data_IF_694512191493
#
_entry.id   IF_694512191493
#
_cell.length_a   1.000
_cell.length_b   1.000
_cell.length_c   1.000
_cell.angle_alpha   90.00
_cell.angle_beta   90.00
_cell.angle_gamma   90.00
#
_symmetry.space_group_name_H-M   'P 1'
#
loop_
_entity.id
_entity.type
_entity.pdbx_description
1 polymer ?
#
# COMPACT_ATOMS: atom_id res chain seq x y z
N UNK A 1 -31.68 -54.25 12.78
CA UNK A 1 -32.65 -53.88 11.96
C UNK A 1 -31.50 -52.67 11.66
N UNK A 2 -30.66 -52.38 11.08
CA UNK A 2 -29.60 -51.38 10.76
C UNK A 2 -30.36 -50.56 9.83
N UNK A 3 -30.36 -49.12 10.03
CA UNK A 3 -30.58 -47.85 9.31
C UNK A 3 -29.62 -47.14 9.09
N UNK A 4 -28.57 -47.81 8.43
CA UNK A 4 -27.58 -46.73 7.57
C UNK A 4 -27.92 -46.34 6.57
N UNK A 5 -28.74 -44.88 6.54
CA UNK A 5 -29.03 -43.72 5.41
C UNK A 5 -27.97 -42.96 4.40
N UNK A 6 -27.91 -43.82 3.40
CA UNK A 6 -26.87 -42.97 2.08
C UNK A 6 -27.05 -41.74 2.50
N UNK A 7 -25.80 -40.88 3.08
CA UNK A 7 -25.20 -39.85 2.83
C UNK A 7 -24.74 -39.43 1.32
N UNK A 8 -25.19 -39.09 0.51
CA UNK A 8 -24.52 -39.00 -0.70
C UNK A 8 -23.09 -37.86 -0.84
N UNK A 9 -22.26 -38.56 -1.31
CA UNK A 9 -20.74 -37.85 -1.50
C UNK A 9 -20.58 -36.37 -2.59
N UNK A 10 -22.09 -35.81 -2.70
CA UNK A 10 -22.08 -34.77 -3.80
C UNK A 10 -21.68 -33.48 -3.60
N UNK A 11 -22.37 -32.86 -2.42
CA UNK A 11 -22.19 -31.86 -2.19
C UNK A 11 -20.75 -30.89 -2.02
N UNK A 12 -19.74 -31.95 -1.00
CA UNK A 12 -18.73 -31.01 -0.95
C UNK A 12 -17.49 -30.70 -2.56
N UNK A 13 -17.80 -31.71 -3.25
CA UNK A 13 -16.89 -31.37 -4.89
C UNK A 13 -17.14 -30.34 -5.61
N UNK A 14 -18.16 -29.73 -5.57
CA UNK A 14 -19.35 -28.85 -6.25
C UNK A 14 -18.98 -27.54 -5.25
N UNK A 15 -18.99 -27.02 -4.01
CA UNK A 15 -18.32 -26.10 -3.01
C UNK A 15 -17.11 -25.92 -3.67
N UNK A 16 -16.13 -26.60 -2.74
CA UNK A 16 -14.95 -26.50 -3.52
C UNK A 16 -14.52 -26.00 -4.67
N UNK A 17 -15.27 -26.14 -5.82
CA UNK A 17 -14.80 -26.15 -7.28
C UNK A 17 -15.18 -24.42 -7.17
N UNK A 18 -16.58 -24.29 -6.34
CA UNK A 18 -17.31 -22.64 -6.60
C UNK A 18 -16.25 -21.96 -6.15
N UNK A 19 -15.61 -22.61 -4.88
CA UNK A 19 -14.62 -21.46 -3.80
C UNK A 19 -13.50 -21.31 -4.83
N UNK A 20 -13.10 -22.26 -5.30
CA UNK A 20 -11.61 -22.17 -6.27
C UNK A 20 -12.03 -21.31 -7.54
N UNK A 21 -12.77 -21.17 -8.06
CA UNK A 21 -12.98 -20.36 -9.30
C UNK A 21 -13.29 -19.04 -8.80
N UNK A 22 -14.22 -18.82 -7.59
CA UNK A 22 -14.59 -17.52 -6.93
C UNK A 22 -12.93 -17.01 -6.70
N UNK A 23 -11.94 -17.82 -6.04
CA UNK A 23 -10.60 -17.44 -5.44
C UNK A 23 -9.60 -16.91 -6.85
N UNK A 24 -9.65 -17.60 -7.40
CA UNK A 24 -8.99 -17.14 -8.67
C UNK A 24 -9.47 -16.08 -9.58
N UNK A 25 -10.73 -15.80 -9.73
CA UNK A 25 -11.36 -14.78 -10.59
C UNK A 25 -10.79 -13.35 -9.73
N UNK A 26 -10.95 -13.06 -8.32
CA UNK A 26 -10.89 -12.34 -8.07
C UNK A 26 -8.84 -11.76 -7.48
N UNK A 27 -8.19 -13.42 -7.54
CA UNK A 27 -6.85 -13.06 -7.92
C UNK A 27 -6.48 -12.68 -9.29
N UNK A 28 -7.03 -13.01 -10.13
CA UNK A 28 -6.69 -12.01 -11.69
C UNK A 28 -7.61 -11.26 -11.96
N UNK A 29 -8.37 -10.36 -11.52
CA UNK A 29 -8.64 -9.23 -11.60
C UNK A 29 -8.15 -8.12 -10.84
N UNK A 30 -7.90 -8.58 -9.06
CA UNK A 30 -6.78 -8.02 -8.55
C UNK A 30 -5.39 -7.71 -8.80
N UNK A 31 -5.06 -8.89 -10.17
CA UNK A 31 -3.57 -8.57 -10.43
C UNK A 31 -3.84 -7.63 -11.63
N UNK A 32 -4.76 -7.50 -12.72
CA UNK A 32 -4.89 -6.32 -13.25
C UNK A 32 -4.87 -5.21 -12.92
N UNK A 33 -6.10 -4.60 -11.48
CA UNK A 33 -5.88 -3.89 -11.20
C UNK A 33 -5.04 -3.41 -10.26
N UNK A 34 -3.68 -4.07 -9.85
CA UNK A 34 -2.68 -3.69 -9.07
C UNK A 34 -1.72 -3.27 -10.41
N UNK A 35 -1.91 -4.00 -11.89
CA UNK A 35 -0.73 -3.71 -12.79
C UNK A 35 -1.54 -2.68 -13.42
N UNK A 36 -2.31 -2.21 -13.57
CA UNK A 36 -2.95 -0.68 -13.62
C UNK A 36 -2.82 0.31 -12.79
N UNK A 37 -3.01 0.37 -11.78
CA UNK A 37 -2.27 1.19 -10.58
C UNK A 37 -0.29 1.22 -10.59
N UNK A 38 0.24 0.31 -11.01
CA UNK A 38 1.27 0.28 -11.26
C UNK A 38 2.22 1.07 -12.47
N UNK A 39 1.10 0.97 -13.71
CA UNK A 39 1.34 1.88 -15.13
C UNK A 39 1.04 3.29 -14.86
N UNK A 40 0.15 3.22 -13.80
CA UNK A 40 -0.48 5.11 -13.62
C UNK A 40 1.11 5.54 -12.96
N UNK A 41 1.71 5.03 -11.90
CA UNK A 41 2.54 5.45 -11.40
C UNK A 41 3.84 5.60 -12.61
N UNK A 42 4.07 5.37 -13.43
CA UNK A 42 5.14 5.48 -14.91
C UNK A 42 4.28 6.77 -15.41
N UNK A 43 3.47 7.38 -15.41
CA UNK A 43 2.90 8.60 -15.87
C UNK A 43 2.03 8.49 -17.47
N UNK A 44 1.93 6.94 -17.22
CA UNK A 44 1.02 6.17 -18.51
C UNK A 44 -0.44 6.70 -18.26
N UNK A 45 -0.43 7.27 -19.05
CA UNK A 45 -2.04 7.72 -19.51
C UNK A 45 -3.30 6.60 -20.16
N UNK A 46 -3.58 5.74 -19.20
CA UNK A 46 -4.37 4.60 -19.30
C UNK A 46 -5.94 5.24 -19.84
N UNK A 47 -6.04 5.12 -21.26
CA UNK A 47 -7.35 5.59 -21.63
C UNK A 47 -8.24 4.99 -21.07
N UNK A 48 -9.39 5.33 -20.52
CA UNK A 48 -10.70 4.71 -19.86
C UNK A 48 -10.56 4.59 -18.23
N UNK A 49 -9.30 4.42 -17.84
CA UNK A 49 -8.80 4.05 -16.41
C UNK A 49 -9.88 4.19 -15.33
N UNK A 50 -11.27 5.43 -15.50
CA UNK A 50 -12.18 5.57 -14.61
C UNK A 50 -13.13 5.10 -14.75
N UNK A 51 -13.80 4.35 -16.35
CA UNK A 51 -14.71 3.11 -15.89
C UNK A 51 -14.10 2.24 -15.89
N UNK A 52 -12.99 1.81 -15.67
CA UNK A 52 -12.53 0.22 -15.41
C UNK A 52 -12.19 0.34 -13.67
N UNK A 53 -12.13 1.39 -13.19
CA UNK A 53 -12.08 1.27 -11.66
C UNK A 53 -13.53 1.48 -11.32
N UNK A 54 -14.61 1.68 -12.18
CA UNK A 54 -16.44 1.28 -11.75
C UNK A 54 -16.23 -0.01 -11.71
N UNK A 55 -15.87 -0.85 -12.74
CA UNK A 55 -16.16 -2.14 -12.91
C UNK A 55 -15.45 -2.81 -12.18
N UNK A 56 -14.29 -2.71 -11.84
CA UNK A 56 -13.83 -3.19 -10.26
C UNK A 56 -14.55 -2.88 -8.98
N UNK A 57 -15.04 -2.26 -8.93
CA UNK A 57 -15.72 -1.80 -7.35
C UNK A 57 -17.08 -2.51 -7.44
N UNK A 58 -17.72 -2.58 -8.79
CA UNK A 58 -19.13 -3.11 -8.99
C UNK A 58 -18.40 -4.88 -8.74
N UNK A 59 -17.22 -5.20 -9.38
CA UNK A 59 -17.08 -6.56 -9.15
C UNK A 59 -16.91 -6.99 -7.61
N UNK A 60 -16.10 -5.73 -6.70
CA UNK A 60 -15.98 -6.22 -5.29
C UNK A 60 -17.10 -5.73 -4.79
N UNK A 61 -18.16 -5.25 -5.10
CA UNK A 61 -19.26 -5.16 -4.34
C UNK A 61 -20.28 -6.40 -4.34
N UNK A 62 -20.14 -6.85 -5.58
CA UNK A 62 -20.83 -8.24 -5.68
C UNK A 62 -20.09 -9.18 -4.96
N UNK A 63 -18.94 -9.16 -4.83
CA UNK A 63 -18.38 -10.43 -4.12
C UNK A 63 -18.91 -10.07 -3.03
N UNK A 64 -18.74 -9.09 -2.17
CA UNK A 64 -19.16 -8.58 -0.50
C UNK A 64 -21.00 -9.14 -0.39
N UNK A 65 -21.59 -8.57 -1.81
CA UNK A 65 -22.85 -9.15 -1.10
C UNK A 65 -23.02 -10.40 -1.61
N UNK A 66 -22.07 -11.09 -2.05
CA UNK A 66 -22.08 -12.89 -2.45
C UNK A 66 -21.70 -13.79 -1.38
N UNK A 67 -21.30 -13.21 -0.20
CA UNK A 67 -20.51 -13.44 1.09
C UNK A 67 -21.50 -13.42 2.20
N UNK A 68 -21.32 -13.92 3.46
CA UNK A 68 -22.58 -14.23 4.46
C UNK A 68 -21.42 -13.30 5.52
N UNK A 69 -22.10 -12.24 5.84
CA UNK A 69 -21.47 -11.61 7.01
C UNK A 69 -22.66 -11.42 7.82
N UNK A 70 -21.79 -11.01 9.17
CA UNK A 70 -22.59 -10.59 10.49
C UNK A 70 -23.17 -9.43 10.54
N UNK A 71 -24.34 -9.02 11.38
CA UNK A 71 -24.95 -7.59 11.29
C UNK A 71 -24.25 -6.56 11.53
N UNK A 72 -23.29 -6.69 12.28
CA UNK A 72 -22.22 -5.81 13.08
C UNK A 72 -21.32 -5.31 11.78
N UNK A 73 -21.09 -6.32 10.98
CA UNK A 73 -20.11 -6.09 9.76
C UNK A 73 -20.57 -5.29 8.36
N UNK A 74 -21.92 -5.30 8.34
CA UNK A 74 -22.84 -4.83 7.21
C UNK A 74 -22.59 -3.40 7.51
N UNK A 75 -22.94 -2.96 9.52
CA UNK A 75 -23.59 -2.18 9.88
C UNK A 75 -21.94 -1.03 10.02
N UNK A 76 -20.84 -1.63 9.89
CA UNK A 76 -19.75 -1.08 10.21
C UNK A 76 -19.04 -0.85 8.69
N UNK A 77 -19.49 -1.93 7.38
CA UNK A 77 -19.26 -1.55 6.30
C UNK A 77 -19.93 -0.51 5.49
N UNK A 78 -21.06 -0.18 6.02
CA UNK A 78 -22.18 0.59 5.35
C UNK A 78 -21.43 2.10 6.29
N UNK A 79 -20.71 1.99 6.98
CA UNK A 79 -20.46 3.34 8.25
C UNK A 79 -18.90 3.72 7.09
N UNK A 80 -17.87 2.86 6.76
CA UNK A 80 -17.01 2.85 6.23
C UNK A 80 -17.15 3.52 4.66
N UNK A 81 -18.27 3.10 4.25
CA UNK A 81 -18.76 3.04 2.87
C UNK A 81 -19.45 4.83 2.89
N UNK A 82 -20.05 5.39 3.85
CA UNK A 82 -20.85 6.68 3.75
C UNK A 82 -19.55 7.64 3.98
N UNK A 83 -18.55 7.25 5.22
CA UNK A 83 -17.46 8.18 4.89
C UNK A 83 -16.61 8.47 3.88
N UNK A 84 -16.05 6.97 2.79
CA UNK A 84 -15.57 6.89 1.81
C UNK A 84 -16.39 8.11 0.67
N UNK A 85 -17.86 8.26 0.60
CA UNK A 85 -18.45 8.45 -0.36
C UNK A 85 -18.36 10.01 0.22
N UNK A 86 -18.33 10.31 1.08
CA UNK A 86 -17.53 11.92 1.95
C UNK A 86 -16.40 12.13 1.33
N UNK A 87 -15.53 11.39 1.57
CA UNK A 87 -14.03 11.80 0.89
C UNK A 87 -14.02 11.87 -0.48
N UNK A 88 -14.86 10.73 -1.43
CA UNK A 88 -15.09 10.90 -2.84
C UNK A 88 -15.44 12.74 -3.11
N UNK A 89 -16.68 12.71 -2.70
CA UNK A 89 -17.41 14.06 -2.74
C UNK A 89 -16.22 15.42 -2.72
N UNK A 90 -15.48 15.11 -1.40
CA UNK A 90 -14.50 16.39 -1.02
C UNK A 90 -13.60 16.34 -1.98
N UNK A 91 -12.80 15.27 -2.12
CA UNK A 91 -11.12 14.98 -2.99
C UNK A 91 -11.37 14.28 -4.06
N UNK A 92 -12.66 13.92 -4.28
CA UNK A 92 -12.67 13.42 -5.99
C UNK A 92 -11.62 11.18 -5.93
N UNK A 93 -11.39 11.33 -4.97
CA UNK A 93 -10.71 9.90 -4.85
C UNK A 93 -11.85 9.12 -4.47
N UNK A 94 -11.15 7.90 -5.05
CA UNK A 94 -12.32 6.44 -5.11
C UNK A 94 -11.55 5.36 -3.85
N UNK A 95 -10.75 6.22 -3.06
CA UNK A 95 -10.00 4.90 -2.40
C UNK A 95 -10.69 4.89 -1.06
N UNK A 96 -11.50 5.92 -0.52
CA UNK A 96 -12.09 5.81 0.44
C UNK A 96 -13.33 4.20 0.48
N UNK A 97 -13.88 4.56 -0.80
CA UNK A 97 -14.85 3.50 -1.30
C UNK A 97 -14.20 2.02 -1.43
N UNK A 98 -13.34 2.21 -1.91
CA UNK A 98 -12.76 1.16 -2.71
C UNK A 98 -11.70 0.54 -1.50
N UNK A 99 -11.62 0.77 -0.92
CA UNK A 99 -10.39 -0.21 0.14
C UNK A 99 -11.62 -1.01 1.53
N UNK A 100 -12.87 -0.45 1.69
CA UNK A 100 -13.74 -1.20 2.42
C UNK A 100 -13.85 -2.21 1.33
N UNK A 101 -14.79 -2.07 0.50
CA UNK A 101 -14.86 -3.11 -0.50
C UNK A 101 -13.99 -4.02 -0.59
N UNK A 102 -12.94 -3.63 -1.04
CA UNK A 102 -11.89 -4.35 -1.03
C UNK A 102 -11.08 -5.70 -0.05
N UNK A 103 -10.94 -5.02 0.92
CA UNK A 103 -10.81 -5.94 2.11
C UNK A 103 -12.19 -6.85 2.40
N UNK A 104 -13.17 -6.45 2.48
CA UNK A 104 -14.71 -7.36 2.74
C UNK A 104 -14.38 -8.58 1.21
N UNK A 105 -13.89 -7.69 0.31
CA UNK A 105 -14.04 -8.72 -0.71
C UNK A 105 -13.27 -10.02 -0.63
N UNK A 106 -11.67 -9.66 0.06
CA UNK A 106 -10.69 -10.45 0.46
C UNK A 106 -10.95 -11.39 1.36
N UNK A 107 -12.09 -11.59 2.48
CA UNK A 107 -12.26 -12.13 3.88
C UNK A 107 -11.79 -13.84 2.96
N UNK A 108 -12.38 -14.62 2.22
CA UNK A 108 -12.74 -15.72 2.15
C UNK A 108 -11.40 -16.17 0.99
N UNK A 109 -10.33 -15.07 0.86
CA UNK A 109 -9.83 -15.19 -0.10
C UNK A 109 -8.05 -15.44 0.35
N UNK A 110 -7.60 -16.84 0.19
CA UNK A 110 -6.45 -17.45 0.27
C UNK A 110 -5.17 -16.23 0.82
N UNK A 111 -4.47 -15.74 1.54
CA UNK A 111 -3.82 -14.28 2.00
C UNK A 111 -2.43 -14.97 1.42
N UNK A 112 -1.72 -16.44 1.26
CA UNK A 112 -0.86 -17.22 1.16
C UNK A 112 -0.46 -16.70 -0.60
N UNK A 113 -1.51 -17.01 -1.12
CA UNK A 113 -1.71 -17.09 -2.44
C UNK A 113 -1.85 -15.31 -3.00
N UNK A 114 -2.53 -14.76 -2.50
CA UNK A 114 -2.71 -13.60 -2.35
C UNK A 114 -1.21 -12.66 -2.24
N UNK A 115 -0.63 -12.64 -1.43
CA UNK A 115 0.60 -12.03 -1.23
C UNK A 115 1.56 -12.69 -1.80
N UNK A 116 1.39 -14.04 -2.70
CA UNK A 116 2.54 -14.20 -4.38
C UNK A 116 1.75 -13.57 -5.35
N UNK A 117 1.01 -13.65 -5.85
CA UNK A 117 0.12 -12.38 -6.81
C UNK A 117 0.90 -11.22 -6.84
N UNK A 118 0.38 -10.33 -5.33
CA UNK A 118 0.99 -9.36 -5.13
C UNK A 118 2.83 -9.10 -5.79
N UNK A 119 3.17 -9.80 -4.79
CA UNK A 119 4.95 -9.89 -5.06
C UNK A 119 5.04 -10.18 -6.32
N UNK A 120 4.41 -10.97 -7.36
CA UNK A 120 4.47 -11.35 -8.76
C UNK A 120 4.67 -10.40 -9.80
N UNK A 121 3.07 -9.96 -9.75
CA UNK A 121 2.98 -8.40 -10.23
C UNK A 121 3.84 -7.51 -10.01
N UNK A 122 4.00 -6.98 -8.96
CA UNK A 122 5.25 -5.87 -8.64
C UNK A 122 6.82 -6.09 -9.55
N UNK A 123 7.22 -7.47 -9.28
CA UNK A 123 8.18 -7.66 -9.56
C UNK A 123 8.14 -7.56 -10.92
N UNK A 124 7.29 -8.47 -11.76
CA UNK A 124 6.81 -8.27 -13.08
C UNK A 124 6.80 -6.94 -13.74
N UNK A 125 5.93 -6.12 -13.21
CA UNK A 125 5.79 -5.08 -13.84
C UNK A 125 6.74 -4.23 -13.76
N UNK A 126 7.46 -3.86 -12.44
CA UNK A 126 9.09 -3.00 -11.74
C UNK A 126 9.88 -3.30 -12.91
N UNK A 127 10.07 -4.49 -13.52
CA UNK A 127 11.46 -5.08 -14.47
C UNK A 127 10.42 -4.73 -16.17
N UNK A 128 9.65 -4.73 -16.02
CA UNK A 128 8.92 -4.33 -17.59
C UNK A 128 9.18 -3.02 -17.69
N UNK A 129 8.60 -2.61 -16.59
CA UNK A 129 8.89 -0.50 -16.54
C UNK A 129 10.45 -0.30 -16.71
N UNK A 130 11.33 -0.65 -15.73
CA UNK A 130 13.08 -0.68 -16.01
C UNK A 130 13.48 -0.82 -17.19
N UNK A 131 13.11 -1.81 -18.23
CA UNK A 131 12.98 -2.66 -19.57
C UNK A 131 13.03 -1.61 -20.55
N UNK A 132 11.18 -1.20 -19.99
CA UNK A 132 10.78 -0.17 -21.07
C UNK A 132 11.44 1.10 -21.22
N UNK A 133 11.69 1.80 -20.17
CA UNK A 133 12.05 2.89 -19.70
C UNK A 133 13.28 3.20 -20.20
N UNK A 134 14.20 2.01 -20.66
CA UNK A 134 15.84 2.61 -20.90
C UNK A 134 15.44 1.90 -22.09
N UNK A 135 14.97 1.74 -23.04
CA UNK A 135 14.61 1.36 -24.25
C UNK A 135 13.67 2.08 -25.71
N UNK A 136 12.57 2.84 -24.63
CA UNK A 136 11.56 3.73 -24.83
C UNK A 136 11.44 4.79 -24.13
N UNK A 137 10.60 5.93 -24.50
CA UNK A 137 10.09 6.92 -23.65
C UNK A 137 8.89 6.54 -22.95
N UNK A 138 9.00 5.61 -22.23
CA UNK A 138 8.19 4.61 -21.57
C UNK A 138 8.62 5.05 -20.13
N UNK A 139 7.92 5.96 -19.70
CA UNK A 139 8.20 6.53 -17.94
C UNK A 139 9.54 7.08 -17.45
N UNK A 140 10.21 7.18 -16.50
CA UNK A 140 11.95 8.13 -16.24
C UNK A 140 12.93 6.90 -15.94
N UNK A 141 13.91 6.77 -16.84
CA UNK A 141 14.64 6.04 -15.71
C UNK A 141 15.46 7.10 -14.98
N UNK A 142 15.80 8.08 -15.53
CA UNK A 142 16.76 9.02 -14.25
C UNK A 142 15.93 10.45 -13.64
N UNK A 143 15.89 10.78 -12.47
CA UNK A 143 15.88 11.48 -11.82
C UNK A 143 16.98 12.47 -11.86
N UNK A 144 16.74 13.67 -12.39
CA UNK A 144 17.67 14.87 -11.77
C UNK A 144 17.67 15.57 -10.36
N UNK A 145 18.64 15.00 -9.51
CA UNK A 145 18.19 15.84 -8.31
C UNK A 145 18.76 17.33 -8.35
N UNK A 146 18.27 18.24 -7.98
CA UNK A 146 18.54 19.51 -7.68
C UNK A 146 19.60 20.14 -6.52
N UNK A 147 19.78 18.67 -5.98
CA UNK A 147 20.57 18.78 -4.89
C UNK A 147 21.31 17.34 -4.92
N UNK A 148 22.98 17.94 -4.95
CA UNK A 148 24.05 16.22 -4.81
C UNK A 148 23.79 15.28 -4.38
N UNK A 149 22.27 14.27 -4.91
CA UNK A 149 21.34 13.33 -4.39
C UNK A 149 21.72 12.51 -5.13
N UNK A 150 22.02 10.86 -4.68
CA UNK A 150 22.48 9.79 -5.98
C UNK A 150 23.63 9.84 -6.15
N UNK A 151 23.75 9.11 -7.31
CA UNK A 151 25.30 9.16 -8.35
C UNK A 151 25.25 10.05 -9.24
N UNK A 152 26.25 10.92 -9.05
CA UNK A 152 26.43 12.13 -10.12
C UNK A 152 25.37 12.97 -10.38
N UNK A 153 24.65 12.95 -9.35
CA UNK A 153 23.50 13.99 -9.17
C UNK A 153 22.15 13.11 -10.15
N UNK A 154 22.20 12.14 -10.76
CA UNK A 154 21.12 11.30 -10.52
C UNK A 154 20.57 10.29 -9.86
N UNK A 155 19.61 10.01 -9.75
CA UNK A 155 18.57 9.12 -8.81
C UNK A 155 17.57 7.69 -9.79
N UNK A 156 17.69 6.97 -9.61
CA UNK A 156 17.32 6.10 -10.95
C UNK A 156 15.54 6.08 -10.37
N UNK A 157 14.70 5.84 -11.65
CA UNK A 157 13.59 5.85 -11.09
C UNK A 157 13.14 4.25 -11.86
N UNK A 158 13.70 3.50 -12.05
CA UNK A 158 13.73 2.36 -12.60
C UNK A 158 11.96 2.43 -13.50
N UNK A 159 11.85 3.58 -14.45
CA UNK A 159 10.54 3.92 -15.26
C UNK A 159 9.25 4.25 -14.49
N UNK A 160 9.28 4.48 -13.08
CA UNK A 160 8.22 5.34 -12.44
C UNK A 160 8.88 7.04 -12.30
N UNK A 161 7.42 7.54 -11.91
CA UNK A 161 7.52 9.02 -12.05
C UNK A 161 8.92 9.82 -11.38
N UNK A 162 9.16 8.83 -10.20
CA UNK A 162 10.20 9.35 -8.84
C UNK A 162 10.85 8.41 -8.59
N UNK A 163 12.04 8.42 -8.52
CA UNK A 163 13.02 7.41 -7.32
C UNK A 163 12.13 6.82 -6.43
N UNK A 164 11.17 7.74 -5.16
CA UNK A 164 10.55 7.32 -3.86
C UNK A 164 9.48 5.96 -4.14
N UNK A 165 8.90 6.49 -5.18
CA UNK A 165 7.86 5.39 -6.13
C UNK A 165 7.96 3.91 -6.16
N UNK A 166 9.07 4.45 -7.07
CA UNK A 166 10.47 2.89 -7.15
C UNK A 166 10.67 2.38 -6.04
N UNK A 167 11.31 2.73 -4.97
CA UNK A 167 11.89 2.22 -4.20
C UNK A 167 10.76 1.78 -2.76
N UNK A 168 9.47 2.83 -2.80
CA UNK A 168 8.19 2.00 -2.42
C UNK A 168 7.52 1.27 -2.93
N UNK A 169 7.72 1.14 -4.58
CA UNK A 169 7.30 -0.58 -5.07
C UNK A 169 7.99 -1.61 -4.31
N UNK A 170 9.54 -1.44 -4.31
CA UNK A 170 10.03 -2.68 -3.88
C UNK A 170 9.86 -2.83 -1.87
N UNK A 171 9.98 -1.78 -1.21
CA UNK A 171 9.30 -2.01 -0.24
C UNK A 171 8.65 -2.75 -0.49
N UNK A 172 7.26 -2.32 -0.81
CA UNK A 172 5.88 -2.78 -0.99
C UNK A 172 6.10 -4.96 -1.21
N UNK A 173 6.84 -5.11 -2.34
CA UNK A 173 6.95 -6.34 -2.50
C UNK A 173 8.18 -7.20 -1.91
N UNK A 174 8.83 -6.59 -0.94
CA UNK A 174 9.54 -7.02 0.06
C UNK A 174 8.60 -7.30 1.26
N UNK A 175 7.57 -6.18 1.78
CA UNK A 175 6.46 -6.60 2.60
C UNK A 175 5.33 -7.67 2.08
N UNK A 176 5.52 -7.98 1.28
CA UNK A 176 4.42 -9.28 0.40
C UNK A 176 5.46 -10.48 0.45
N UNK A 177 6.54 -10.14 0.19
CA UNK A 177 7.29 -11.61 -0.32
C UNK A 177 7.93 -11.81 1.54
N UNK A 178 8.21 -11.09 2.41
CA UNK A 178 8.25 -11.48 3.67
C UNK A 178 6.44 -12.71 4.30
N UNK A 179 5.10 -11.72 4.11
CA UNK A 179 4.25 -12.04 4.41
C UNK A 179 3.93 -13.55 3.64
N UNK A 180 4.53 -14.44 2.25
CA UNK A 180 4.00 -15.02 1.54
C UNK A 180 5.53 -16.02 2.51
N UNK A 181 6.51 -15.40 2.57
CA UNK A 181 7.30 -16.70 2.62
C UNK A 181 8.40 -16.51 3.78
N UNK A 182 7.83 -15.38 4.50
CA UNK A 182 8.83 -15.14 6.09
C UNK A 182 9.33 -16.68 6.73
N UNK A 183 7.70 -17.30 7.30
CA UNK A 183 8.08 -18.22 7.89
C UNK A 183 8.98 -19.23 7.32
N UNK A 184 8.67 -19.52 5.78
CA UNK A 184 9.95 -20.90 5.42
C UNK A 184 11.29 -20.12 4.81
N UNK A 185 11.80 -18.61 5.23
CA UNK A 185 13.02 -17.83 4.71
C UNK A 185 14.28 -18.22 5.33
N UNK A 186 14.97 -18.41 4.87
CA UNK A 186 16.65 -19.16 5.95
C UNK A 186 17.21 -17.74 5.79
N UNK A 187 17.85 -17.73 7.05
CA UNK A 187 18.69 -16.38 7.49
C UNK A 187 19.56 -15.63 6.34
N UNK A 188 19.95 -16.88 5.26
CA UNK A 188 20.97 -16.24 4.00
C UNK A 188 20.08 -15.36 3.38
N UNK A 189 18.67 -16.19 3.23
CA UNK A 189 17.44 -15.29 2.06
C UNK A 189 17.12 -14.03 2.75
N UNK A 190 17.39 -13.72 4.19
CA UNK A 190 17.36 -12.05 4.96
C UNK A 190 18.32 -11.65 4.12
N UNK A 191 19.27 -12.03 4.57
CA UNK A 191 20.51 -11.49 4.53
C UNK A 191 20.78 -10.57 3.01
N UNK A 192 20.19 -12.22 2.06
CA UNK A 192 20.07 -11.31 0.33
C UNK A 192 19.61 -10.67 0.23
N UNK A 193 18.10 -10.44 0.57
CA UNK A 193 17.00 -9.63 1.00
C UNK A 193 17.73 -8.18 1.21
N UNK A 194 18.39 -7.74 2.08
CA UNK A 194 19.20 -7.09 2.63
C UNK A 194 19.87 -6.30 1.48
N UNK A 195 20.84 -7.36 1.30
CA UNK A 195 21.80 -6.72 0.13
C UNK A 195 21.06 -6.22 -1.02
N UNK A 196 20.26 -6.66 -1.56
CA UNK A 196 20.00 -6.52 -2.97
C UNK A 196 18.86 -5.40 -2.35
N UNK A 197 18.15 -4.87 -1.06
CA UNK A 197 17.55 -3.72 -1.11
C UNK A 197 18.27 -2.82 -0.79
N UNK A 198 19.40 -3.07 -0.25
CA UNK A 198 20.70 -1.84 0.25
C UNK A 198 21.43 -1.50 -1.33
N UNK A 199 21.76 -2.37 -2.32
CA UNK A 199 21.49 -2.13 -3.72
C UNK A 199 20.67 -1.12 -4.24
N UNK A 200 19.34 -1.32 -4.34
CA UNK A 200 18.47 -0.77 -4.99
C UNK A 200 18.42 0.77 -4.22
N UNK A 201 18.48 0.53 -2.77
CA UNK A 201 18.76 2.44 -2.31
C UNK A 201 19.91 3.25 -2.77
N UNK A 202 21.22 2.16 -2.80
CA UNK A 202 22.03 3.15 -3.29
C UNK A 202 22.13 3.98 -4.84
N UNK A 203 21.15 3.23 -5.79
CA UNK A 203 20.62 3.55 -7.01
C UNK A 203 19.42 4.41 -6.45
N UNK A 204 18.20 4.43 -5.95
CA UNK A 204 17.31 5.39 -6.14
C UNK A 204 17.62 6.30 -5.02
N UNK A 205 18.36 6.32 -3.76
CA UNK A 205 18.81 7.61 -2.29
C UNK A 205 17.47 7.93 -2.20
N UNK A 206 16.11 6.59 -1.78
CA UNK A 206 15.10 6.72 -0.90
C UNK A 206 15.14 5.82 0.49
N UNK A 207 15.21 7.18 1.39
CA UNK A 207 16.15 7.18 3.11
C UNK A 207 14.94 6.48 3.19
N UNK A 208 13.85 7.15 3.36
CA UNK A 208 12.45 6.80 3.81
C UNK A 208 12.23 4.71 4.32
N UNK A 209 11.76 4.79 2.58
CA UNK A 209 11.64 3.67 2.15
C UNK A 209 13.00 2.31 2.53
N UNK A 210 14.36 2.52 2.77
CA UNK A 210 14.90 1.92 2.86
C UNK A 210 15.17 1.45 4.74
N UNK A 211 14.92 2.63 5.59
CA UNK A 211 14.64 2.66 6.79
C UNK A 211 13.80 1.59 6.99
N UNK A 212 12.80 1.88 6.96
CA UNK A 212 11.27 1.16 6.81
C UNK A 212 11.66 -0.32 6.24
N UNK A 213 12.09 -0.74 5.14
CA UNK A 213 12.07 -2.18 4.76
C UNK A 213 13.73 -2.54 5.80
N UNK A 214 14.55 -1.91 6.04
CA UNK A 214 15.79 -2.63 6.91
C UNK A 214 14.89 -3.29 8.42
N UNK A 215 13.83 -2.14 9.03
CA UNK A 215 13.60 -2.65 10.27
C UNK A 215 12.13 -4.10 10.06
N UNK A 216 11.74 -3.93 8.81
CA UNK A 216 10.65 -4.99 8.75
C UNK A 216 11.37 -6.09 8.18
N UNK A 217 12.97 -6.83 7.89
CA UNK A 217 13.34 -7.44 7.30
C UNK A 217 13.93 -8.03 8.86
N UNK A 218 14.54 -7.40 9.73
CA UNK A 218 14.94 -7.68 10.45
C UNK A 218 14.06 -7.49 12.17
N UNK A 219 13.00 -7.30 11.95
CA UNK A 219 11.73 -7.43 12.40
C UNK A 219 11.06 -9.27 12.43
N UNK A 220 11.09 -9.25 10.91
CA UNK A 220 10.37 -10.54 10.50
C UNK A 220 11.25 -11.62 10.92
N UNK A 221 12.63 -11.18 10.75
CA UNK A 221 13.88 -11.99 11.15
C UNK A 221 13.85 -12.72 12.76
N UNK A 222 13.13 -11.83 13.40
CA UNK A 222 13.27 -11.88 14.99
C UNK A 222 11.98 -12.55 14.99
N UNK A 223 10.56 -12.27 14.35
CA UNK A 223 9.94 -12.57 14.89
C UNK A 223 9.56 -14.27 14.53
N UNK A 224 10.72 -14.25 13.28
CA UNK A 224 10.37 -15.85 13.33
C UNK A 224 10.67 -16.63 14.19
N UNK A 225 11.70 -16.28 15.43
CA UNK A 225 12.41 -16.74 15.83
C UNK A 225 11.94 -16.71 17.25
N UNK A 226 10.42 -15.82 17.76
CA UNK A 226 9.66 -15.46 18.66
C UNK A 226 8.66 -16.21 18.82
N UNK A 227 7.98 -17.68 19.09
CA UNK A 227 6.79 -18.40 19.18
C UNK A 227 5.56 -18.31 20.42
N UNK A 228 5.83 -17.17 21.07
CA UNK A 228 5.46 -16.28 22.27
C UNK A 228 4.26 -15.80 21.37
N UNK A 229 2.71 -16.12 21.97
CA UNK A 229 1.78 -15.11 21.73
C UNK A 229 1.37 -14.08 22.49
N UNK A 230 1.77 -13.66 23.32
CA UNK A 230 2.01 -12.30 24.35
C UNK A 230 3.67 -11.18 23.88
N UNK A 231 4.19 -12.64 23.39
CA UNK A 231 5.26 -10.96 22.47
C UNK A 231 4.73 -10.53 20.91
N UNK A 232 3.91 -12.11 20.15
CA UNK A 232 3.31 -11.01 19.12
C UNK A 232 2.75 -9.97 19.49
N UNK A 233 1.53 -10.14 20.43
CA UNK A 233 0.91 -9.63 20.80
C UNK A 233 1.63 -8.13 21.17
N UNK A 234 2.62 -7.72 22.17
CA UNK A 234 3.11 -6.55 22.50
C UNK A 234 3.72 -6.09 21.01
N UNK A 235 3.81 -6.60 20.42
CA UNK A 235 4.82 -6.25 18.94
C UNK A 235 3.65 -5.42 18.49
N UNK A 236 2.53 -5.91 18.33
CA UNK A 236 1.09 -5.58 17.40
C UNK A 236 0.78 -4.55 18.31
N UNK A 237 0.64 -4.30 19.53
CA UNK A 237 0.20 -2.86 20.21
C UNK A 237 1.47 -1.94 20.08
N UNK A 238 2.59 -2.06 20.20
CA UNK A 238 3.97 -1.52 20.10
C UNK A 238 3.75 -0.63 18.90
N UNK A 239 3.54 -1.10 17.56
CA UNK A 239 3.19 -0.74 16.15
C UNK A 239 2.34 0.11 16.25
N UNK A 240 1.04 -0.05 16.70
CA UNK A 240 -0.40 0.57 16.51
C UNK A 240 -0.14 1.98 17.76
N UNK A 241 0.71 1.92 19.02
CA UNK A 241 0.80 2.83 19.23
C UNK A 241 2.15 3.92 18.44
N UNK A 242 2.90 3.38 17.54
CA UNK A 242 4.15 4.33 17.06
C UNK A 242 3.06 4.55 15.69
N UNK A 243 1.86 3.99 15.02
CA UNK A 243 1.10 4.38 13.95
C UNK A 243 0.43 5.95 14.56
N UNK A 244 -0.49 5.67 15.65
CA UNK A 244 -1.26 6.56 16.40
C UNK A 244 -0.30 7.91 16.85
N UNK A 245 0.90 7.62 16.93
CA UNK A 245 1.80 8.83 17.52
C UNK A 245 2.21 9.26 15.80
N UNK A 246 2.62 8.79 14.74
CA UNK A 246 2.78 9.26 13.97
C UNK A 246 1.64 10.47 12.83
N UNK A 247 0.35 9.54 13.20
CA UNK A 247 -1.21 10.25 13.08
C UNK A 247 -1.13 11.50 13.69
N UNK A 248 -0.84 11.54 14.72
CA UNK A 248 -1.41 12.60 15.91
C UNK A 248 0.33 13.88 15.72
N UNK A 249 1.23 13.47 15.28
CA UNK A 249 2.41 14.24 14.88
C UNK A 249 2.31 14.90 13.55
N UNK A 250 1.57 13.94 12.51
CA UNK A 250 0.87 14.42 11.22
C UNK A 250 -0.24 15.63 11.39
N UNK A 251 -1.19 15.18 12.15
CA UNK A 251 -1.95 16.47 12.80
C UNK A 251 -1.77 17.43 13.04
N UNK A 252 -0.77 17.52 14.35
CA UNK A 252 -0.62 18.84 14.98
C UNK A 252 0.39 19.01 13.93
N UNK A 253 1.44 19.03 13.03
CA UNK A 253 1.87 19.45 11.87
C UNK A 253 1.10 20.48 11.03
N UNK A 254 -0.07 19.46 10.40
CA UNK A 254 -1.05 20.25 9.79
C UNK A 254 -2.03 21.77 10.41
N UNK A 255 -1.64 21.38 11.92
CA UNK A 255 -2.59 22.61 12.80
C UNK A 255 -1.43 23.58 13.04
N UNK A 256 -0.63 23.54 12.47
CA UNK A 256 0.47 24.54 12.26
C UNK A 256 0.89 25.01 13.85
N UNK A 257 1.26 24.03 14.55
CA UNK A 257 1.45 24.35 16.43
C UNK A 257 3.00 24.46 15.96
N UNK A 258 3.66 25.23 16.60
CA UNK A 258 5.05 25.55 16.84
C UNK A 258 5.33 25.72 18.01
N UNK A 259 6.25 24.31 18.52
CA UNK A 259 6.08 24.21 19.92
C UNK A 259 8.19 23.54 19.34
N UNK A 260 8.99 23.35 20.97
CA UNK A 260 10.10 22.79 20.51
C UNK A 260 10.33 21.67 20.64
N UNK A 261 9.33 20.83 20.39
CA UNK A 261 8.87 18.92 20.32
C UNK A 261 8.89 19.13 18.79
N UNK A 262 7.69 19.98 18.25
CA UNK A 262 7.46 20.51 16.82
C UNK A 262 9.00 20.04 15.69
N UNK A 263 9.64 21.19 16.25
CA UNK A 263 10.95 21.69 15.71
C UNK A 263 11.87 20.16 15.84
N UNK A 264 11.73 20.14 16.92
CA UNK A 264 12.85 18.84 16.80
C UNK A 264 12.59 17.70 16.22
N UNK A 265 10.98 17.11 15.90
CA UNK A 265 10.47 15.91 14.88
C UNK A 265 10.55 16.54 14.10
N UNK A 266 10.65 18.09 13.07
CA UNK A 266 10.77 18.29 12.04
C UNK A 266 12.44 18.57 11.64
N UNK A 267 13.06 18.71 12.68
CA UNK A 267 14.94 18.22 12.20
C UNK A 267 14.89 16.66 11.89
N UNK A 268 14.61 15.93 12.62
CA UNK A 268 14.39 14.24 12.35
C UNK A 268 14.14 13.96 11.17
N UNK A 269 12.84 14.52 11.03
CA UNK A 269 12.03 14.24 9.59
C UNK A 269 12.53 14.82 8.68
N UNK A 270 13.64 15.77 8.43
CA UNK A 270 14.02 15.88 7.22
C UNK A 270 13.18 17.50 6.69
N UNK A 271 12.72 18.03 7.51
CA UNK A 271 11.78 19.56 6.96
C UNK A 271 10.05 18.56 6.96
N UNK A 272 9.79 17.90 7.05
CA UNK A 272 8.66 17.09 6.42
C UNK A 272 7.39 17.61 7.14
N UNK A 273 7.58 17.98 8.25
CA UNK A 273 6.38 18.97 8.99
C UNK A 273 6.04 20.33 8.28
N UNK A 274 7.55 21.28 8.43
CA UNK A 274 7.18 22.29 7.31
C UNK A 274 6.52 22.60 6.20
N UNK A 275 6.54 21.01 5.27
CA UNK A 275 6.14 20.87 4.15
C UNK A 275 4.88 20.29 4.18
N UNK A 276 4.15 19.68 5.34
CA UNK A 276 2.99 19.58 5.86
C UNK A 276 1.75 21.03 6.28
N UNK A 277 2.82 21.54 6.78
CA UNK A 277 2.19 22.74 7.55
C UNK A 277 2.13 23.73 6.10
N UNK A 278 3.32 23.99 5.40
CA UNK A 278 2.91 24.23 4.06
C UNK A 278 1.93 24.51 2.99
N UNK A 279 1.66 22.71 2.70
CA UNK A 279 0.21 22.27 1.86
C UNK A 279 -0.87 22.64 2.11
N UNK A 280 -0.62 22.66 3.75
CA UNK A 280 -2.55 22.90 4.43
C UNK A 280 -2.44 25.14 4.45
N UNK A 281 -1.81 25.71 3.81
CA UNK A 281 -1.99 26.71 3.96
C UNK A 281 -1.91 27.90 4.75
N UNK A 282 -1.66 29.18 4.46
CA UNK A 282 -0.70 30.14 5.51
C UNK A 282 -1.81 30.22 6.85
N UNK A 283 -3.39 29.88 6.29
CA UNK A 283 -4.28 29.81 7.35
C UNK A 283 -4.09 29.34 8.79
N UNK A 284 -3.77 30.08 10.11
CA UNK A 284 -3.20 29.47 11.23
C UNK A 284 -4.41 29.24 11.96
N UNK A 285 -5.62 28.20 11.54
CA UNK A 285 -6.59 27.77 12.11
C UNK A 285 -6.19 26.72 13.15
N UNK A 286 -6.98 26.77 14.34
CA UNK A 286 -6.68 25.40 14.89
C UNK A 286 -7.04 23.71 14.55
N UNK A 287 -8.10 23.97 13.39
CA UNK A 287 -8.25 23.08 12.78
C UNK A 287 -8.62 23.66 11.34
N UNK A 288 -7.96 22.88 10.58
CA UNK A 288 -7.88 23.71 8.87
C UNK A 288 -9.27 23.26 8.37
N UNK A 289 -10.03 24.12 7.81
CA UNK A 289 -11.29 23.63 7.30
C UNK A 289 -11.23 21.82 6.75
N UNK A 290 -12.19 21.61 7.09
CA UNK A 290 -12.47 20.36 6.47
C UNK A 290 -12.32 20.54 4.84
N UNK A 291 -12.84 21.62 4.46
CA UNK A 291 -12.97 21.79 3.10
C UNK A 291 -11.41 21.87 2.05
N UNK A 292 -10.91 22.43 2.75
CA UNK A 292 -9.37 22.33 2.42
C UNK A 292 -8.24 21.63 2.69
N UNK A 293 -8.93 20.10 2.88
CA UNK A 293 -8.39 18.61 3.15
C UNK A 293 -8.21 18.65 1.82
N UNK A 294 -7.39 18.02 1.04
CA UNK A 294 -6.73 17.69 0.24
C UNK A 294 -6.20 16.20 0.69
N UNK A 295 -7.29 16.01 1.79
CA UNK A 295 -6.69 14.49 2.36
C UNK A 295 -6.23 13.75 0.72
N UNK A 296 -4.89 12.92 0.71
CA UNK A 296 -3.76 12.63 -0.22
C UNK A 296 -3.99 13.47 -1.59
N UNK A 297 -3.30 14.01 -1.92
CA UNK A 297 -2.83 14.51 -3.26
C UNK A 297 -3.67 15.01 -4.13
N UNK A 298 -4.56 15.82 -4.82
CA UNK A 298 -5.22 15.87 -5.62
C UNK A 298 -4.15 15.92 -6.86
N UNK A 299 -4.51 15.54 -7.84
CA UNK A 299 -4.40 15.30 -9.19
C UNK A 299 -3.71 16.74 -9.77
N UNK A 300 -4.49 17.72 -8.96
CA UNK A 300 -3.98 19.16 -9.22
C UNK A 300 -2.69 19.66 -8.35
N UNK A 301 -2.23 18.59 -7.76
CA UNK A 301 -0.92 19.39 -6.79
C UNK A 301 0.35 20.27 -7.86
N UNK A 302 0.23 21.60 -7.72
CA UNK A 302 1.03 21.98 -8.90
C UNK A 302 1.84 22.52 -8.20
N UNK A 303 2.32 21.95 -7.22
CA UNK A 303 3.82 22.32 -5.96
C UNK A 303 5.04 21.07 -5.86
N UNK A 304 4.49 20.88 -6.38
CA UNK A 304 5.66 19.24 -6.90
C UNK A 304 5.82 18.68 -5.51
N UNK A 305 5.34 18.77 -4.32
CA UNK A 305 6.04 18.11 -3.31
C UNK A 305 5.35 16.58 -3.32
N UNK A 306 6.33 16.21 -3.55
CA UNK A 306 5.96 14.33 -2.82
C UNK A 306 5.69 14.34 -1.04
N UNK A 307 4.38 14.55 -0.81
CA UNK A 307 4.59 14.09 0.65
C UNK A 307 4.23 13.14 1.36
N UNK A 308 4.55 11.82 0.47
CA UNK A 308 4.99 10.47 0.82
C UNK A 308 3.97 9.74 1.66
N UNK A 309 2.81 10.44 1.82
CA UNK A 309 1.74 10.09 1.68
C UNK A 309 0.54 9.59 0.58
N UNK A 310 0.93 10.54 -0.71
CA UNK A 310 0.26 9.33 -1.61
C UNK A 310 0.71 7.68 -1.77
N UNK A 311 0.19 7.26 -0.93
CA UNK A 311 0.21 5.59 -0.93
C UNK A 311 -1.06 5.01 -2.42
#
# INVERSE_FOLDING_TARGET
MSAYGVWGKKPYRVVYKKMMVKESVFLVISAIELTMGLLDNCNVVIPMSRYILWIFLLYYGVMVVAQEHKRWEWILLIFLLGGGVLLYLNSGLNIGIKLPLYLYAMRDIDKEKYCKMVLLVILGVTVCTAVAAKWSDFGSMYFESGYDRGIGGYRYCLGYANPNRAMGLVLMAMIFGLAAFGEKMSWKTYALSAAAFTILYLFTDSRTSYYIGMVMLAGGFVLKRIHGTRVCRAIFVCALIILFGMLLISFLAACHIDNDFMRLVNKIISGRVNQLADYTGDERYVLPYIENWHLFGSRENHNGYDMGLSL
#
